data_IF_987597079057
#
_entry.id   IF_987597079057
#
_cell.length_a   1.000
_cell.length_b   1.000
_cell.length_c   1.000
_cell.angle_alpha   90.00
_cell.angle_beta   90.00
_cell.angle_gamma   90.00
#
_symmetry.space_group_name_H-M   'P 1'
#
loop_
_entity.id
_entity.type
_entity.pdbx_description
1 polymer ?
#
# COMPACT_ATOMS: atom_id res chain seq x y z
N UNK A 1 -11.72 14.87 15.34
CA UNK A 1 -12.52 14.68 14.60
C UNK A 1 -12.06 13.11 14.90
N UNK A 2 -12.58 11.91 15.05
CA UNK A 2 -12.26 10.58 15.49
C UNK A 2 -11.48 9.81 14.17
N UNK A 3 -10.09 9.67 14.10
CA UNK A 3 -9.37 8.81 13.19
C UNK A 3 -8.45 9.99 12.44
N UNK A 4 -8.54 11.08 13.05
CA UNK A 4 -8.55 12.39 11.97
C UNK A 4 -7.10 12.81 13.16
N UNK A 5 -7.56 13.67 14.00
CA UNK A 5 -6.56 13.95 15.33
C UNK A 5 -5.76 13.02 16.32
N UNK A 6 -6.30 12.03 16.09
CA UNK A 6 -5.56 11.02 17.22
C UNK A 6 -4.29 10.64 16.23
N UNK A 7 -4.28 10.96 14.48
CA UNK A 7 -3.04 10.33 14.06
C UNK A 7 -1.87 11.66 13.57
N UNK A 8 -2.54 13.01 14.66
CA UNK A 8 -1.72 14.20 14.53
C UNK A 8 -1.33 14.41 15.95
N UNK A 9 -1.43 13.26 16.69
CA UNK A 9 -0.76 13.95 18.22
C UNK A 9 0.89 13.99 18.14
N UNK A 10 0.88 15.22 18.67
CA UNK A 10 1.93 15.66 18.73
C UNK A 10 3.21 14.85 20.07
N UNK A 11 2.19 14.63 21.21
CA UNK A 11 2.50 14.41 22.47
C UNK A 11 3.32 12.77 22.10
N UNK A 12 2.38 11.87 21.45
CA UNK A 12 2.46 10.37 20.98
C UNK A 12 3.73 10.35 19.77
N UNK A 13 4.06 10.85 19.45
CA UNK A 13 4.60 11.25 17.90
C UNK A 13 6.47 11.69 18.49
N UNK A 14 6.39 12.92 19.74
CA UNK A 14 7.55 12.71 20.91
C UNK A 14 7.96 11.23 21.29
N UNK A 15 6.97 11.24 21.99
CA UNK A 15 7.20 9.68 22.99
C UNK A 15 7.61 8.46 21.93
N UNK A 16 7.04 8.35 20.90
CA UNK A 16 7.51 7.12 19.92
C UNK A 16 8.95 7.64 19.20
N UNK A 17 9.39 8.70 18.81
CA UNK A 17 10.68 9.25 18.68
C UNK A 17 11.86 9.09 19.70
N UNK A 18 11.61 9.52 20.98
CA UNK A 18 12.31 9.17 22.33
C UNK A 18 12.27 7.62 22.32
N UNK A 19 11.51 6.82 21.88
CA UNK A 19 11.45 5.16 22.05
C UNK A 19 12.90 4.89 20.94
N UNK A 20 12.66 5.39 19.77
CA UNK A 20 13.53 5.19 18.63
C UNK A 20 14.77 5.41 19.13
N UNK A 21 14.67 6.40 20.01
CA UNK A 21 16.69 6.78 20.06
C UNK A 21 16.97 6.07 21.66
N UNK A 22 16.12 5.78 21.88
CA UNK A 22 16.11 4.98 23.33
C UNK A 22 16.98 3.27 22.96
N UNK A 23 16.19 2.57 21.87
CA UNK A 23 15.89 1.26 21.00
C UNK A 23 17.46 1.63 19.90
N UNK A 24 17.69 2.59 19.45
CA UNK A 24 18.54 2.30 18.80
C UNK A 24 20.37 2.07 19.00
N UNK A 25 20.44 1.18 18.47
CA UNK A 25 21.78 0.32 18.56
C UNK A 25 23.23 0.87 18.31
N UNK A 26 23.86 1.48 19.61
CA UNK A 26 25.20 2.71 18.97
C UNK A 26 25.93 1.61 18.38
N UNK A 27 26.19 2.50 17.19
CA UNK A 27 27.38 1.56 16.19
C UNK A 27 26.76 1.17 14.94
N UNK A 28 25.30 0.87 14.80
CA UNK A 28 24.42 0.63 14.09
C UNK A 28 23.71 1.35 13.04
N UNK A 29 24.20 1.75 11.75
CA UNK A 29 23.01 2.75 10.93
C UNK A 29 21.73 1.62 10.26
N UNK A 30 20.57 2.31 10.93
CA UNK A 30 19.39 2.03 10.23
C UNK A 30 19.09 2.90 9.25
N UNK A 31 19.01 2.43 8.03
CA UNK A 31 18.21 2.77 6.89
C UNK A 31 16.90 2.41 6.57
N UNK A 32 15.82 3.15 6.10
CA UNK A 32 14.63 3.16 6.18
C UNK A 32 13.72 3.57 5.17
N UNK A 33 13.72 3.05 4.14
CA UNK A 33 13.20 3.65 2.57
C UNK A 33 11.59 3.96 3.22
N UNK A 34 11.19 5.16 2.77
CA UNK A 34 9.62 4.97 2.59
C UNK A 34 9.62 5.09 0.94
N UNK A 35 8.19 4.40 0.63
CA UNK A 35 7.89 4.28 -0.66
C UNK A 35 6.55 4.84 -0.92
N UNK A 36 5.94 6.20 -0.16
CA UNK A 36 4.52 7.03 -0.32
C UNK A 36 5.04 8.46 -0.22
N UNK A 37 4.43 8.74 -1.60
CA UNK A 37 4.68 10.59 -1.20
C UNK A 37 4.18 11.27 -0.12
N UNK A 38 2.69 10.49 0.13
CA UNK A 38 2.22 10.79 1.45
C UNK A 38 3.05 10.80 2.41
N UNK A 39 3.49 10.13 3.22
CA UNK A 39 4.97 9.75 3.83
C UNK A 39 5.74 10.68 3.85
N UNK A 40 6.38 10.89 2.10
CA UNK A 40 7.56 12.09 2.15
C UNK A 40 7.23 13.46 2.94
N UNK A 41 5.86 13.55 2.62
CA UNK A 41 5.10 14.82 2.58
C UNK A 41 5.28 15.11 4.45
N UNK A 42 4.39 13.85 4.93
CA UNK A 42 3.96 13.96 6.59
C UNK A 42 5.69 14.33 7.36
N UNK A 43 6.75 13.56 7.06
CA UNK A 43 7.85 13.49 7.75
C UNK A 43 8.55 14.91 7.24
N UNK A 44 8.71 15.60 6.04
CA UNK A 44 9.25 16.86 6.10
C UNK A 44 8.09 17.84 7.02
N UNK A 45 6.67 18.01 6.51
CA UNK A 45 6.38 18.87 7.02
C UNK A 45 5.82 18.75 8.81
N UNK A 46 6.48 17.83 9.10
CA UNK A 46 6.07 17.33 10.79
C UNK A 46 7.82 17.52 11.52
N UNK A 47 8.62 17.59 10.36
CA UNK A 47 9.93 17.50 10.93
C UNK A 47 10.55 16.08 11.48
N UNK A 48 10.02 15.47 11.35
CA UNK A 48 9.90 13.91 11.80
C UNK A 48 11.58 13.06 11.78
N UNK A 49 11.98 13.28 10.96
CA UNK A 49 13.38 13.55 10.64
C UNK A 49 14.45 14.05 11.75
N UNK A 50 14.37 15.43 11.88
CA UNK A 50 14.84 15.70 12.77
C UNK A 50 14.79 14.88 14.25
N UNK A 51 13.61 14.53 14.51
CA UNK A 51 13.31 13.92 15.62
C UNK A 51 14.53 12.71 15.94
N UNK A 52 14.67 12.09 14.47
CA UNK A 52 15.20 10.60 14.49
C UNK A 52 17.13 10.79 15.20
N UNK A 53 17.53 9.94 15.84
CA UNK A 53 18.90 9.73 16.11
C UNK A 53 19.82 9.48 14.94
N UNK A 54 20.88 9.94 15.05
CA UNK A 54 21.64 10.87 13.84
C UNK A 54 21.86 8.71 13.08
N UNK A 55 22.04 7.64 13.86
CA UNK A 55 22.17 6.81 13.51
C UNK A 55 21.09 5.72 12.25
N UNK A 56 19.77 6.62 12.25
CA UNK A 56 18.73 6.66 12.02
C UNK A 56 18.22 7.44 10.67
N UNK A 57 18.62 6.86 9.35
CA UNK A 57 18.60 7.67 8.35
C UNK A 57 16.89 7.34 7.24
N UNK A 58 16.22 8.03 7.19
CA UNK A 58 15.00 7.91 6.10
C UNK A 58 15.66 8.10 4.85
N UNK A 59 15.25 7.26 4.00
CA UNK A 59 15.69 7.10 2.25
C UNK A 59 14.24 7.41 1.79
N UNK A 60 13.97 8.15 1.00
CA UNK A 60 12.80 8.81 -0.14
C UNK A 60 12.77 7.55 -0.97
N UNK A 61 11.72 6.76 -1.51
CA UNK A 61 11.98 5.82 -2.26
C UNK A 61 11.00 6.40 -3.97
N UNK A 62 10.83 5.35 -4.55
CA UNK A 62 10.35 6.27 -6.04
C UNK A 62 8.92 6.61 -6.20
N UNK A 63 8.32 6.67 -5.10
CA UNK A 63 6.89 6.73 -5.11
C UNK A 63 6.15 5.96 -4.23
N UNK A 64 4.63 6.25 -4.36
CA UNK A 64 3.87 5.30 -4.05
C UNK A 64 3.49 3.96 -5.14
N UNK A 65 3.34 2.64 -5.12
CA UNK A 65 3.61 2.06 -5.94
C UNK A 65 2.16 2.09 -6.89
N UNK A 66 0.89 2.15 -6.04
CA UNK A 66 -0.10 2.61 -6.81
C UNK A 66 0.13 4.13 -7.53
N UNK A 67 0.95 4.58 -7.40
CA UNK A 67 0.49 6.27 -8.12
C UNK A 67 1.83 6.28 -9.75
N UNK A 68 2.51 5.40 -9.03
CA UNK A 68 3.55 4.96 -10.19
C UNK A 68 3.85 3.79 -11.36
N UNK A 69 2.39 2.98 -11.22
CA UNK A 69 2.42 1.45 -12.00
C UNK A 69 1.74 2.38 -13.64
N UNK A 70 2.39 2.09 -14.25
CA UNK A 70 1.95 2.03 -15.89
C UNK A 70 0.53 1.69 -15.87
N UNK A 71 0.12 2.17 -16.83
CA UNK A 71 -1.79 2.52 -17.25
C UNK A 71 -1.55 1.07 -17.71
N UNK A 72 -0.70 1.12 -18.70
CA UNK A 72 -0.93 -0.12 -19.19
C UNK A 72 -1.20 -1.43 -18.77
N UNK A 73 -0.15 -1.46 -17.18
CA UNK A 73 -0.19 -2.60 -16.24
C UNK A 73 -1.98 -2.41 -15.58
N UNK A 74 -2.54 -1.45 -15.50
CA UNK A 74 -4.23 -1.87 -15.05
C UNK A 74 -4.72 -2.19 -15.90
N UNK A 75 -4.68 -2.10 -17.12
CA UNK A 75 -5.42 -2.78 -18.48
C UNK A 75 -5.56 -3.70 -18.65
N UNK A 76 -4.24 -4.39 -18.62
CA UNK A 76 -3.72 -5.84 -18.25
C UNK A 76 -4.37 -6.82 -17.23
N UNK A 77 -4.38 -6.07 -15.89
CA UNK A 77 -5.60 -6.33 -14.58
C UNK A 77 -6.59 -6.49 -15.01
N UNK A 78 -7.32 -5.43 -15.99
CA UNK A 78 -8.68 -5.24 -15.96
C UNK A 78 -9.17 -7.05 -16.95
N UNK A 79 -8.32 -6.85 -18.18
CA UNK A 79 -8.21 -7.86 -19.31
C UNK A 79 -8.59 -8.98 -18.29
N UNK A 80 -7.87 -9.03 -17.50
CA UNK A 80 -7.72 -10.96 -16.38
C UNK A 80 -8.68 -10.92 -15.51
N UNK A 81 -9.23 -10.19 -15.52
CA UNK A 81 -10.15 -9.53 -14.41
C UNK A 81 -11.60 -10.44 -15.20
N UNK A 82 -11.49 -9.92 -16.50
CA UNK A 82 -12.45 -10.47 -17.34
C UNK A 82 -12.61 -11.89 -18.05
N UNK A 83 -12.01 -12.95 -17.74
CA UNK A 83 -11.83 -14.20 -18.30
C UNK A 83 -12.69 -14.71 -17.39
N UNK A 84 -13.49 -16.09 -17.90
CA UNK A 84 -14.24 -16.48 -17.14
C UNK A 84 -12.95 -17.55 -15.85
N UNK A 85 -13.86 -17.43 -14.96
CA UNK A 85 -13.40 -18.91 -14.25
C UNK A 85 -12.09 -17.98 -13.42
N UNK A 86 -12.07 -16.69 -13.79
CA UNK A 86 -10.97 -15.79 -13.02
C UNK A 86 -11.56 -15.67 -11.48
N UNK A 87 -10.94 -15.59 -10.10
CA UNK A 87 -11.14 -14.40 -8.80
C UNK A 87 -9.84 -13.27 -9.07
N UNK A 88 -10.16 -12.44 -9.64
CA UNK A 88 -9.59 -11.56 -9.32
C UNK A 88 -9.60 -10.53 -8.07
N UNK A 89 -8.06 -10.43 -7.26
CA UNK A 89 -7.99 -9.95 -6.19
C UNK A 89 -7.10 -8.62 -5.88
N UNK A 90 -7.39 -7.41 -5.63
CA UNK A 90 -6.40 -6.27 -5.11
C UNK A 90 -6.64 -5.67 -3.79
N UNK A 91 -6.13 -4.79 -4.01
CA UNK A 91 -6.15 -4.12 -2.70
C UNK A 91 -6.75 -2.62 -2.84
N UNK A 92 -7.65 -2.64 -1.68
CA UNK A 92 -9.08 -1.46 -1.96
C UNK A 92 -8.92 -0.33 -2.92
N UNK A 93 -7.50 -0.01 -3.06
CA UNK A 93 -7.44 1.42 -3.78
C UNK A 93 -7.08 1.40 -5.24
N UNK A 94 -6.40 -0.04 -5.63
CA UNK A 94 -5.88 -0.33 -7.18
C UNK A 94 -7.52 -0.31 -7.38
N UNK A 95 -8.72 -0.79 -6.84
CA UNK A 95 -10.17 -0.89 -7.97
C UNK A 95 -10.39 0.22 -8.23
N UNK A 96 -10.11 1.91 -7.68
CA UNK A 96 -10.33 2.97 -8.29
C UNK A 96 -9.12 3.52 -9.25
N UNK A 97 -8.35 2.80 -9.79
CA UNK A 97 -7.19 3.29 -10.48
C UNK A 97 -7.76 3.09 -11.81
N UNK A 98 -7.66 4.50 -12.43
CA UNK A 98 -7.76 4.41 -13.99
C UNK A 98 -6.88 3.67 -14.95
N UNK A 99 -7.46 3.00 -15.84
CA UNK A 99 -6.97 2.25 -16.80
C UNK A 99 -7.21 3.52 -18.22
N UNK A 100 -6.99 2.80 -19.66
CA UNK A 100 -7.05 3.45 -20.14
C UNK A 100 -8.47 4.33 -20.55
N UNK A 101 -9.51 3.09 -20.38
CA UNK A 101 -10.76 3.05 -20.31
C UNK A 101 -11.30 2.67 -19.31
N UNK A 102 -11.58 2.34 -18.51
CA UNK A 102 -11.99 1.63 -17.21
C UNK A 102 -11.27 1.62 -16.29
N UNK A 103 -11.88 1.00 -15.26
CA UNK A 103 -11.45 0.38 -13.56
C UNK A 103 -11.37 -0.80 -13.25
N UNK A 104 -11.11 -1.74 -12.27
CA UNK A 104 -11.64 -2.64 -11.86
C UNK A 104 -12.55 -2.58 -11.18
N UNK A 105 -13.20 -1.66 -10.60
CA UNK A 105 -14.84 -1.21 -10.51
C UNK A 105 -15.42 -1.39 -11.11
N UNK A 106 -15.26 -0.37 -12.28
CA UNK A 106 -16.27 -0.75 -13.55
C UNK A 106 -16.17 -2.29 -14.39
N UNK A 107 -15.50 -3.37 -13.86
CA UNK A 107 -14.75 -4.44 -14.54
C UNK A 107 -15.68 -5.06 -13.62
N UNK A 108 -15.72 -4.71 -12.37
CA UNK A 108 -16.76 -5.78 -11.22
C UNK A 108 -18.37 -5.29 -11.32
N UNK A 109 -18.54 -3.70 -11.69
CA UNK A 109 -19.88 -3.75 -12.33
C UNK A 109 -20.40 -4.28 -13.82
N UNK A 110 -19.43 -4.45 -14.58
CA UNK A 110 -19.94 -5.38 -15.39
C UNK A 110 -19.50 -6.89 -15.32
N UNK A 111 -19.42 -7.29 -14.35
CA UNK A 111 -19.66 -8.70 -13.76
C UNK A 111 -18.31 -9.56 -13.50
N UNK A 112 -17.13 -8.60 -13.97
CA UNK A 112 -16.10 -9.28 -13.33
C UNK A 112 -16.10 -9.68 -12.09
N UNK A 113 -15.96 -10.74 -11.39
CA UNK A 113 -15.31 -11.35 -10.09
C UNK A 113 -14.23 -10.76 -9.31
N UNK A 114 -13.92 -9.35 -9.45
CA UNK A 114 -13.32 -8.68 -8.62
C UNK A 114 -13.85 -8.60 -6.83
N UNK A 115 -12.39 -8.88 -6.19
CA UNK A 115 -12.50 -9.10 -4.68
C UNK A 115 -11.47 -8.04 -4.06
N UNK A 116 -11.81 -7.44 -3.41
CA UNK A 116 -11.02 -6.36 -2.26
C UNK A 116 -10.28 -7.49 -0.89
N UNK A 117 -8.94 -7.73 -0.92
CA UNK A 117 -8.78 -7.89 0.04
C UNK A 117 -7.42 -7.04 1.04
N UNK A 118 -7.01 -7.45 2.31
CA UNK A 118 -6.56 -6.20 3.32
C UNK A 118 -5.27 -7.35 3.18
N UNK A 119 -4.52 -8.63 2.80
CA UNK A 119 -3.39 -9.27 2.84
C UNK A 119 -3.29 -10.27 1.82
N UNK A 120 -2.38 -10.59 1.01
CA UNK A 120 -1.84 -11.19 0.38
C UNK A 120 -2.21 -12.96 0.75
N UNK A 121 -2.54 -13.38 1.68
CA UNK A 121 -2.65 -14.58 2.77
C UNK A 121 -4.46 -14.63 2.17
N UNK A 122 -5.32 -13.47 2.18
CA UNK A 122 -6.60 -13.76 1.44
C UNK A 122 -6.94 -13.90 0.55
N UNK A 123 -6.11 -13.80 -0.60
CA UNK A 123 -6.00 -14.88 -1.88
C UNK A 123 -5.93 -15.79 -1.86
N UNK A 124 -5.24 -16.15 -0.70
CA UNK A 124 -4.66 -17.40 -0.68
C UNK A 124 -5.77 -18.22 -0.09
N UNK A 125 -6.49 -17.84 1.09
CA UNK A 125 -7.69 -18.32 1.74
C UNK A 125 -8.70 -18.63 0.92
N UNK A 126 -9.10 -16.95 -0.62
CA UNK A 126 -9.95 -17.30 -1.22
C UNK A 126 -10.02 -18.48 -2.24
N UNK A 127 -8.44 -18.22 -2.79
CA UNK A 127 -7.86 -19.45 -3.86
C UNK A 127 -8.15 -21.33 -2.84
N UNK A 128 -7.95 -21.49 -2.08
CA UNK A 128 -8.61 -22.59 -1.16
C UNK A 128 -9.84 -22.93 -0.99
N UNK A 129 -10.80 -22.04 -0.95
CA UNK A 129 -12.25 -22.06 -1.10
C UNK A 129 -12.81 -21.70 -2.22
N UNK A 130 -12.23 -21.78 -3.26
CA UNK A 130 -12.46 -21.92 -4.90
C UNK A 130 -11.47 -22.86 -6.07
N UNK A 131 -10.91 -24.32 -5.48
CA UNK A 131 -10.51 -24.95 -6.41
C UNK A 131 -10.73 -24.91 -7.84
N UNK A 132 -11.71 -24.94 -7.78
CA UNK A 132 -12.12 -25.03 -9.52
C UNK A 132 -12.12 -23.34 -10.25
N UNK A 133 -11.46 -22.96 -9.42
CA UNK A 133 -11.36 -21.24 -10.28
C UNK A 133 -10.22 -21.20 -10.18
N UNK A 134 -9.20 -20.11 -11.15
CA UNK A 134 -8.23 -19.28 -11.09
C UNK A 134 -8.32 -17.53 -9.92
N UNK A 135 -7.50 -17.59 -9.16
CA UNK A 135 -7.38 -16.58 -8.33
C UNK A 135 -6.02 -15.77 -9.15
N UNK A 136 -6.13 -14.97 -9.42
CA UNK A 136 -5.04 -13.81 -9.53
C UNK A 136 -5.17 -12.50 -8.34
N UNK A 137 -4.12 -12.79 -7.95
CA UNK A 137 -3.52 -11.55 -6.87
C UNK A 137 -2.77 -10.28 -7.92
N UNK A 138 -3.04 -8.93 -7.86
CA UNK A 138 -2.48 -7.67 -8.45
C UNK A 138 -1.59 -7.50 -6.84
N UNK A 139 -0.59 -8.30 -6.94
CA UNK A 139 0.58 -7.87 -6.17
C UNK A 139 1.06 -6.27 -6.46
N UNK A 140 0.69 -5.25 -5.54
CA UNK A 140 1.43 -4.13 -5.86
C UNK A 140 1.56 -4.14 -4.39
N UNK A 141 2.94 -3.45 -3.63
CA UNK A 141 3.56 -3.09 -3.09
C UNK A 141 4.92 -2.55 -3.31
#
# INVERSE_FOLDING_TARGET
MKYVDEYRDAELGQALATQIVAEAEPGRHYKLMEVCGGHTHSIYKYGIDDLLPPNVELVHGPGCPVCVIPMGRVDDGIAVAHNDGVIFTCFGDMLRVPGSEHTLLDAKAQGADVRMVYSPLDALRIARENPDREVVFLAIG
#
